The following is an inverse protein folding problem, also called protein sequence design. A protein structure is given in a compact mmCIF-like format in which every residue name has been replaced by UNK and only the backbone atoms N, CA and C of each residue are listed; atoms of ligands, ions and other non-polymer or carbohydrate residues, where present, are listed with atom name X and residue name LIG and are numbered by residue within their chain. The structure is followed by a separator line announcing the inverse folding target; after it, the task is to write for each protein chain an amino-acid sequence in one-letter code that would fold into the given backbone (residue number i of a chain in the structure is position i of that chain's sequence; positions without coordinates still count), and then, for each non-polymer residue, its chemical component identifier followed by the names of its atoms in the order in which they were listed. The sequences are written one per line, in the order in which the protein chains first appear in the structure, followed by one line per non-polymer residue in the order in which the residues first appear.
data_IF_202464430413
#
_entry.id   IF_202464430413
#
_cell.length_a   1.000
_cell.length_b   1.000
_cell.length_c   1.000
_cell.angle_alpha   90.00
_cell.angle_beta   90.00
_cell.angle_gamma   90.00
#
_symmetry.space_group_name_H-M   'P 1'
#
loop_
_entity.id
_entity.type
_entity.pdbx_description
1 polymer ?
#
# COMPACT_ATOMS: atom_id res chain seq x y z
N UNK A 1 -0.24 -27.73 -28.79
CA UNK A 1 -1.06 -27.99 -27.58
C UNK A 1 -1.20 -26.27 -26.95
N UNK A 2 -2.54 -25.95 -27.80
CA UNK A 2 -2.26 -24.16 -27.90
C UNK A 2 -2.77 -24.13 -26.29
N UNK A 3 -2.26 -23.23 -25.58
CA UNK A 3 -2.90 -22.50 -24.37
C UNK A 3 -3.22 -21.17 -24.63
N UNK A 4 -3.48 -20.82 -25.49
CA UNK A 4 -4.03 -19.49 -25.43
C UNK A 4 -5.86 -19.11 -25.01
N UNK A 5 -5.21 -19.02 -23.54
CA UNK A 5 -6.52 -19.08 -22.05
C UNK A 5 -6.94 -17.35 -22.76
N UNK A 6 -7.18 -17.00 -23.58
CA UNK A 6 -7.75 -15.61 -23.91
C UNK A 6 -8.54 -14.60 -22.26
N UNK A 7 -7.26 -14.17 -22.37
CA UNK A 7 -7.40 -13.23 -21.11
C UNK A 7 -8.61 -12.62 -21.14
N UNK A 8 -9.96 -13.05 -20.15
CA UNK A 8 -11.28 -12.58 -20.99
C UNK A 8 -10.41 -10.74 -19.72
N UNK A 9 -11.45 -10.18 -19.36
CA UNK A 9 -11.27 -8.78 -18.38
C UNK A 9 -11.90 -9.35 -17.12
N UNK A 10 -12.11 -10.37 -16.95
CA UNK A 10 -12.61 -10.81 -15.94
C UNK A 10 -11.39 -11.36 -14.88
N UNK A 11 -10.44 -12.83 -15.62
CA UNK A 11 -9.46 -13.36 -15.22
C UNK A 11 -8.61 -12.26 -15.04
N UNK A 12 -8.43 -11.09 -15.92
CA UNK A 12 -7.40 -10.33 -15.79
C UNK A 12 -7.63 -9.33 -14.21
N UNK A 13 -8.82 -8.52 -14.33
CA UNK A 13 -9.05 -8.26 -12.88
C UNK A 13 -8.63 -9.76 -11.80
N UNK A 14 -9.04 -10.04 -11.97
CA UNK A 14 -8.79 -11.04 -10.63
C UNK A 14 -7.11 -11.68 -10.31
N UNK A 15 -6.37 -11.93 -11.73
CA UNK A 15 -4.93 -11.90 -11.16
C UNK A 15 -4.74 -9.99 -10.54
N UNK A 16 -4.92 -9.46 -11.25
CA UNK A 16 -4.56 -8.06 -10.28
C UNK A 16 -4.76 -7.89 -8.81
N UNK A 17 -6.02 -8.43 -9.08
CA UNK A 17 -6.52 -8.62 -7.47
C UNK A 17 -5.35 -9.37 -6.48
N UNK A 18 -5.31 -10.51 -6.93
CA UNK A 18 -4.62 -11.38 -6.24
C UNK A 18 -2.89 -10.86 -5.99
N UNK A 19 -2.46 -9.98 -7.37
CA UNK A 19 -0.98 -9.74 -7.27
C UNK A 19 -1.16 -8.47 -6.39
N UNK A 20 -2.23 -7.47 -5.94
CA UNK A 20 -2.06 -6.73 -5.09
C UNK A 20 -2.48 -7.24 -3.70
N UNK A 21 -3.44 -7.87 -3.25
CA UNK A 21 -3.24 -8.74 -2.10
C UNK A 21 -2.04 -9.67 -1.79
N UNK A 22 -1.35 -9.90 -2.42
CA UNK A 22 0.22 -10.47 -2.46
C UNK A 22 1.18 -9.24 -2.30
N UNK A 23 1.44 -8.16 -3.00
CA UNK A 23 2.25 -6.52 -2.36
C UNK A 23 1.60 -6.55 -0.98
N UNK A 24 0.03 -6.29 0.10
CA UNK A 24 -0.03 -5.77 0.78
C UNK A 24 0.25 -7.05 1.76
N UNK A 25 0.26 -8.34 1.74
CA UNK A 25 0.60 -9.27 2.78
C UNK A 25 2.16 -9.22 2.80
N UNK A 26 3.08 -8.71 1.93
CA UNK A 26 4.60 -8.76 1.93
C UNK A 26 5.02 -7.47 2.61
N UNK A 27 3.86 -6.62 2.10
CA UNK A 27 4.67 -5.11 3.20
C UNK A 27 4.09 -5.42 4.39
N UNK A 28 3.04 -6.05 4.73
CA UNK A 28 2.80 -6.71 6.47
C UNK A 28 3.91 -7.50 6.87
N UNK A 29 4.46 -8.53 6.23
CA UNK A 29 5.57 -8.92 6.84
C UNK A 29 6.95 -8.52 7.21
N UNK A 30 7.44 -7.38 6.11
CA UNK A 30 8.25 -6.13 5.99
C UNK A 30 8.04 -5.17 7.43
N UNK A 31 7.57 -5.33 8.20
CA UNK A 31 7.58 -4.75 9.66
C UNK A 31 8.89 -3.76 9.20
N UNK A 32 10.09 -4.22 9.04
CA UNK A 32 11.01 -3.61 9.12
C UNK A 32 11.40 -2.46 8.16
N UNK A 33 10.67 -1.94 6.75
CA UNK A 33 10.76 -1.50 6.09
C UNK A 33 10.07 -0.24 6.45
N UNK A 34 10.65 0.98 6.79
CA UNK A 34 9.66 2.09 6.95
C UNK A 34 9.04 2.53 5.69
N UNK A 35 7.88 3.26 5.66
CA UNK A 35 7.38 3.90 5.11
C UNK A 35 8.03 5.71 4.58
N UNK A 36 8.66 5.98 5.19
CA UNK A 36 10.05 6.97 4.85
C UNK A 36 11.14 6.51 4.00
N UNK A 37 11.05 5.16 4.36
CA UNK A 37 12.35 4.46 3.32
C UNK A 37 11.49 4.18 1.59
N UNK A 38 10.51 3.71 1.67
CA UNK A 38 9.81 3.36 0.54
C UNK A 38 9.53 4.50 -0.06
N UNK A 39 9.09 5.61 0.13
CA UNK A 39 8.51 6.95 -0.16
C UNK A 39 9.98 7.52 -0.91
N UNK A 40 11.22 8.04 0.20
CA UNK A 40 12.84 8.42 -0.56
C UNK A 40 13.13 7.68 -1.49
N UNK A 41 12.75 5.90 -2.19
CA UNK A 41 13.27 5.23 -3.20
C UNK A 41 12.38 5.26 -3.71
N UNK A 42 11.21 4.99 -3.82
CA UNK A 42 9.74 4.83 -4.79
C UNK A 42 8.55 5.75 -5.11
N UNK A 43 8.68 6.61 -4.37
CA UNK A 43 7.57 7.94 -4.22
C UNK A 43 6.25 7.25 -3.76
N UNK A 44 6.12 5.71 -3.17
CA UNK A 44 4.80 5.81 -2.78
C UNK A 44 5.49 4.74 -1.56
N UNK A 45 4.31 4.64 -0.53
CA UNK A 45 4.78 3.74 0.63
C UNK A 45 2.96 3.22 0.89
N UNK A 46 2.86 2.57 2.13
CA UNK A 46 1.61 1.41 2.65
C UNK A 46 0.55 2.77 2.72
N UNK A 47 0.43 3.95 3.20
CA UNK A 47 -0.07 5.31 2.94
C UNK A 47 -0.58 5.59 1.77
N UNK A 48 0.36 5.52 0.53
CA UNK A 48 -0.02 5.66 -0.72
C UNK A 48 -1.25 4.70 -1.15
N UNK A 49 -0.79 3.10 -0.98
CA UNK A 49 -2.09 2.22 -0.96
C UNK A 49 -3.40 2.35 -0.28
N UNK A 50 -3.05 3.16 0.74
CA UNK A 50 -4.33 3.14 1.56
C UNK A 50 -5.45 4.36 0.92
N UNK A 51 -4.65 5.23 0.57
CA UNK A 51 -5.51 6.11 -0.36
C UNK A 51 -6.27 5.83 -1.48
N UNK A 52 -5.11 4.89 -2.09
CA UNK A 52 -5.71 4.77 -3.52
C UNK A 52 -6.73 3.37 -3.64
N UNK A 53 -6.73 2.68 -2.49
CA UNK A 53 -7.94 2.13 -2.20
C UNK A 53 -8.88 2.49 -1.54
N UNK A 54 -8.87 3.65 -0.90
CA UNK A 54 -10.44 4.27 -0.79
C UNK A 54 -10.80 5.62 -2.08
N UNK A 55 -9.81 5.64 -2.81
CA UNK A 55 -10.34 6.61 -3.58
C UNK A 55 -10.90 5.89 -4.92
N UNK A 56 -10.32 4.43 -5.08
CA UNK A 56 -10.92 3.62 -5.86
C UNK A 56 -12.24 2.66 -5.65
N UNK A 57 -12.46 3.12 -4.06
CA UNK A 57 -13.41 2.72 -3.29
C UNK A 57 -15.09 4.03 -3.60
N UNK A 58 -14.54 5.29 -3.52
CA UNK A 58 -15.01 6.18 -3.70
C UNK A 58 -15.51 6.38 -5.64
N UNK A 59 -15.03 6.21 -6.41
CA UNK A 59 -15.66 6.20 -7.44
C UNK A 59 -16.49 4.73 -7.89
N UNK A 60 -16.10 3.64 -7.18
CA UNK A 60 -17.57 2.47 -7.20
C UNK A 60 -19.09 2.92 -6.43
N UNK A 61 -18.78 4.53 -5.43
CA UNK A 61 -19.97 5.24 -4.65
C UNK A 61 -20.14 4.00 -3.58
N UNK A 62 -18.79 3.42 -2.95
CA UNK A 62 -18.70 2.89 -1.96
C UNK A 62 -17.54 3.90 -0.85
N UNK A 63 -18.30 4.20 0.41
CA UNK A 63 -17.76 5.24 1.44
C UNK A 63 -16.63 4.48 2.22
N UNK A 64 -15.40 4.34 2.11
CA UNK A 64 -14.76 4.01 3.07
C UNK A 64 -13.95 5.51 3.67
N UNK A 65 -13.66 5.21 5.26
CA UNK A 65 -12.68 6.07 6.11
C UNK A 65 -11.13 6.01 5.74
N UNK A 66 -10.07 6.92 6.18
CA UNK A 66 -9.07 6.59 5.86
C UNK A 66 -8.26 5.61 7.26
N UNK A 67 -9.12 5.14 7.73
CA UNK A 67 -8.67 4.50 9.13
C UNK A 67 -9.02 3.12 8.57
N UNK A 68 -10.20 3.19 8.15
CA UNK A 68 -10.37 1.61 7.92
C UNK A 68 -10.18 0.70 6.57
N UNK A 69 -9.52 2.01 5.37
CA UNK A 69 -8.49 1.75 4.15
C UNK A 69 -6.96 1.75 4.98
N UNK A 70 -6.63 2.54 6.07
CA UNK A 70 -5.35 1.76 6.48
C UNK A 70 -5.58 0.30 7.05
N UNK A 71 -6.39 -0.03 7.82
CA UNK A 71 -6.44 -0.86 8.33
C UNK A 71 -6.75 -2.55 7.52
N UNK A 72 -7.13 -2.00 6.05
CA UNK A 72 -7.20 -3.06 4.91
C UNK A 72 -5.50 -3.29 4.61
N UNK A 73 -4.75 -1.95 4.69
CA UNK A 73 -3.53 -1.87 4.08
C UNK A 73 -2.86 -3.01 5.20
N UNK A 74 -2.57 -2.21 6.12
CA UNK A 74 -1.49 -2.71 7.60
C UNK A 74 -2.02 -4.32 8.20
N UNK A 75 -3.31 -4.30 7.68
CA UNK A 75 -3.88 -5.32 8.29
C UNK A 75 -4.43 -5.98 9.75
N UNK A 76 -4.01 -4.36 10.62
CA UNK A 76 -4.18 -4.24 11.74
C UNK A 76 -4.74 -2.67 12.26
N UNK A 77 -5.50 -1.86 12.82
CA UNK A 77 -5.62 -0.99 13.16
C UNK A 77 -4.06 0.48 13.08
N UNK A 78 -4.48 1.17 12.43
CA UNK A 78 -3.11 1.74 12.11
C UNK A 78 -2.28 2.14 13.28
N UNK A 79 -3.06 2.67 14.50
CA UNK A 79 -2.63 3.16 15.75
C UNK A 79 -1.89 2.04 16.47
N UNK A 80 -1.71 0.65 16.20
CA UNK A 80 -1.63 -0.48 16.70
C UNK A 80 -0.20 -0.71 15.88
N UNK A 81 -0.40 -1.03 14.96
CA UNK A 81 0.99 -1.19 13.82
C UNK A 81 2.02 0.32 14.10
N UNK A 82 1.45 1.41 14.17
CA UNK A 82 2.85 2.41 15.05
C UNK A 82 3.25 1.97 16.10
N UNK A 83 2.79 1.99 17.19
CA UNK A 83 3.35 1.27 18.69
C UNK A 83 4.37 0.26 18.13
N UNK A 84 3.54 -0.64 17.32
CA UNK A 84 4.47 -1.74 17.41
C UNK A 84 5.79 -2.01 16.76
N UNK A 85 5.84 -0.91 15.25
CA UNK A 85 6.76 -1.46 14.11
C UNK A 85 7.05 -0.22 13.49
N UNK A 86 6.34 0.97 13.81
CA UNK A 86 6.63 2.02 13.20
C UNK A 86 7.53 2.76 14.30
N UNK A 87 9.27 3.35 13.64
CA UNK A 87 10.39 4.21 13.94
C UNK A 87 10.21 5.08 13.78
N UNK A 88 10.69 6.20 14.55
CA UNK A 88 11.25 7.71 14.26
C UNK A 88 11.94 7.83 13.04
N UNK A 89 11.72 8.90 12.09
CA UNK A 89 12.63 9.25 10.91
C UNK A 89 13.97 9.55 11.81
N UNK A 90 14.83 9.50 11.24
CA UNK A 90 16.63 9.94 11.19
C UNK A 90 16.27 10.95 10.66
N UNK A 91 17.15 12.24 11.23
CA UNK A 91 17.38 13.51 9.95
C UNK A 91 17.72 13.34 8.59
N UNK A 92 18.76 12.36 8.42
CA UNK A 92 18.79 12.13 7.03
C UNK A 92 17.87 11.55 6.22
N UNK A 93 16.75 10.50 6.66
CA UNK A 93 15.56 10.45 5.74
C UNK A 93 14.72 11.39 5.67
N UNK A 94 14.53 12.16 6.74
CA UNK A 94 13.76 13.70 6.41
C UNK A 94 14.33 14.50 5.42
N UNK A 95 15.85 14.62 5.22
CA UNK A 95 16.26 15.87 4.46
C UNK A 95 16.09 15.48 3.19
N UNK A 96 16.75 13.85 2.58
CA UNK A 96 16.17 13.27 1.62
C UNK A 96 14.57 13.40 1.04
N UNK A 97 13.51 13.17 1.93
CA UNK A 97 12.19 13.36 1.83
C UNK A 97 12.10 14.53 1.13
N UNK A 98 12.38 15.64 2.20
CA UNK A 98 11.93 17.06 1.98
C UNK A 98 12.68 17.23 0.17
N UNK A 99 13.88 16.75 -0.19
CA UNK A 99 14.25 17.31 -1.37
C UNK A 99 13.68 16.64 -2.53
N UNK A 100 13.18 15.39 -1.98
CA UNK A 100 12.50 14.45 -3.07
C UNK A 100 11.21 14.88 -3.63
N UNK A 101 10.59 15.94 -2.68
CA UNK A 101 9.01 16.22 -2.19
C UNK A 101 9.03 17.14 -2.18
N UNK A 102 9.51 18.55 -2.72
CA UNK A 102 9.09 19.94 -2.92
C UNK A 102 8.70 20.13 -3.67
#
# INVERSE_FOLDING_TARGET
MENDTLLTNQIKLEIESIVFKRLVSHLQNRTDVQNIDLMNLSGFCRNCLSNWYMEASEEKGIKIDKENAREIIYGMPHKIWKDKFQKDATPEQMNKFDEKHK
#
